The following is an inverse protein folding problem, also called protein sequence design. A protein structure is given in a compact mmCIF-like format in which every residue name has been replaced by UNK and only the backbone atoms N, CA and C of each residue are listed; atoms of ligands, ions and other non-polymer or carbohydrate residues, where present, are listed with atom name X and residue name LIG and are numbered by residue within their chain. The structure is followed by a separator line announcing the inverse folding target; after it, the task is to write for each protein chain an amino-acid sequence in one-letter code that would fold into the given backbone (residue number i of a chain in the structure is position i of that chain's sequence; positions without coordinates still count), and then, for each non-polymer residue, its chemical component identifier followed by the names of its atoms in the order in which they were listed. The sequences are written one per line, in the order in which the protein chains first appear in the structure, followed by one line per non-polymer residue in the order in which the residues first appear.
data_IF_106390404783
#
_entry.id   IF_106390404783
#
_cell.length_a   1.000
_cell.length_b   1.000
_cell.length_c   1.000
_cell.angle_alpha   90.00
_cell.angle_beta   90.00
_cell.angle_gamma   90.00
#
_symmetry.space_group_name_H-M   'P 1'
#
loop_
_entity.id
_entity.type
_entity.pdbx_description
1 polymer ?
#
# COMPACT_ATOMS: atom_id res chain seq x y z
N UNK A 1 -13.05 -33.95 3.03
CA UNK A 1 -13.18 -32.86 2.32
C UNK A 1 -11.84 -32.55 2.02
N UNK A 2 -10.92 -32.43 1.46
CA UNK A 2 -9.36 -31.39 1.14
C UNK A 2 -9.81 -30.44 1.26
N UNK A 3 -9.15 -29.28 2.45
CA UNK A 3 -8.99 -28.40 2.07
C UNK A 3 -8.96 -27.60 0.80
N UNK A 4 -9.52 -26.36 0.63
CA UNK A 4 -9.06 -25.61 -0.59
C UNK A 4 -7.06 -25.14 -0.25
N UNK A 5 -6.55 -25.14 -1.36
CA UNK A 5 -5.23 -24.93 -1.60
C UNK A 5 -5.23 -23.15 -1.01
N UNK A 6 -3.87 -22.61 -0.17
CA UNK A 6 -3.70 -21.62 -0.41
C UNK A 6 -3.49 -20.84 -1.86
N UNK A 7 -4.32 -20.43 -2.92
CA UNK A 7 -3.75 -19.11 -3.79
C UNK A 7 -2.76 -18.47 -3.13
N UNK A 8 -1.61 -18.36 -4.08
CA UNK A 8 -0.66 -17.71 -3.97
C UNK A 8 -1.26 -16.05 -4.12
N UNK A 9 -1.49 -15.69 -3.16
CA UNK A 9 -2.40 -14.34 -3.78
C UNK A 9 -1.00 -13.40 -4.08
N UNK A 10 0.31 -13.52 -5.48
CA UNK A 10 0.94 -12.27 -5.54
C UNK A 10 0.65 -11.22 -5.18
N UNK A 11 1.18 -10.81 -4.11
CA UNK A 11 1.14 -9.57 -3.75
C UNK A 11 1.38 -8.49 -4.79
N UNK A 12 0.03 -7.80 -5.35
CA UNK A 12 -0.37 -7.06 -6.12
C UNK A 12 0.73 -5.42 -5.48
N UNK A 13 1.72 -5.02 -6.71
CA UNK A 13 2.59 -3.70 -5.91
C UNK A 13 1.77 -2.89 -5.52
N UNK A 14 0.52 -2.27 -6.09
CA UNK A 14 -0.53 -1.51 -4.90
C UNK A 14 -0.61 -1.76 -3.43
N UNK A 15 -0.77 -3.46 -2.96
CA UNK A 15 -1.17 -3.99 -1.74
C UNK A 15 -0.12 -3.72 -1.47
N UNK A 16 1.55 -3.91 -1.21
CA UNK A 16 2.55 -3.89 -0.69
C UNK A 16 2.79 -1.86 -0.35
N UNK A 17 2.17 -1.49 -0.94
CA UNK A 17 2.44 0.51 -0.47
C UNK A 17 1.39 0.77 -0.25
N UNK A 18 -0.01 -0.26 -0.15
CA UNK A 18 -1.18 0.12 0.59
C UNK A 18 -0.94 -0.60 2.08
N UNK A 19 0.26 -1.48 2.20
CA UNK A 19 0.59 -1.64 3.67
C UNK A 19 1.43 -1.23 4.35
N UNK A 20 2.61 -0.53 4.01
CA UNK A 20 3.60 0.60 4.05
C UNK A 20 2.69 1.73 4.82
N UNK A 21 1.48 2.39 3.76
CA UNK A 21 1.11 3.68 4.45
C UNK A 21 -0.13 3.32 5.51
N UNK A 22 -0.64 1.76 5.55
CA UNK A 22 -1.64 1.66 6.76
C UNK A 22 -0.32 1.60 8.20
N UNK A 23 0.86 0.52 8.09
CA UNK A 23 1.83 1.06 8.79
C UNK A 23 2.71 2.19 9.12
N UNK A 24 2.52 3.21 8.46
CA UNK A 24 2.86 4.43 8.58
C UNK A 24 1.81 5.21 9.25
N UNK A 25 0.65 4.78 8.77
CA UNK A 25 0.09 5.71 9.63
C UNK A 25 -0.47 5.32 10.88
N UNK A 26 -0.55 3.72 11.62
CA UNK A 26 -0.93 2.69 12.58
C UNK A 26 -0.14 3.23 13.31
N UNK A 27 1.50 3.61 13.21
CA UNK A 27 2.72 3.93 14.17
C UNK A 27 2.42 5.77 14.43
N UNK A 28 1.73 5.87 13.77
CA UNK A 28 1.54 7.73 14.09
C UNK A 28 -0.29 8.24 14.69
N UNK A 29 -0.55 6.64 14.78
CA UNK A 29 -2.23 7.06 14.84
C UNK A 29 -2.59 7.83 16.33
N UNK A 30 -3.30 8.77 16.11
CA UNK A 30 -3.81 9.55 17.04
C UNK A 30 -2.72 10.90 17.32
N UNK A 31 -1.54 11.14 16.54
CA UNK A 31 -0.72 12.29 16.56
C UNK A 31 -0.83 12.85 15.28
N UNK A 32 -0.65 14.55 15.19
CA UNK A 32 -0.49 15.48 13.98
C UNK A 32 0.46 14.91 13.58
N UNK A 33 0.63 14.82 12.23
CA UNK A 33 1.82 14.18 11.59
C UNK A 33 2.80 15.65 11.02
N UNK A 34 3.81 15.71 11.65
CA UNK A 34 5.09 16.78 11.13
C UNK A 34 5.33 16.95 9.40
N UNK A 35 6.00 18.43 9.40
CA UNK A 35 6.19 18.80 7.91
C UNK A 35 6.89 17.25 7.53
N UNK A 36 7.96 16.56 7.82
CA UNK A 36 8.70 15.70 7.51
C UNK A 36 7.45 13.93 6.88
N UNK A 37 6.72 13.82 8.08
CA UNK A 37 5.98 12.59 8.81
C UNK A 37 4.99 13.17 7.08
N UNK A 38 4.49 14.12 6.53
CA UNK A 38 3.53 14.87 5.84
C UNK A 38 3.82 14.17 4.56
N UNK A 39 5.39 14.89 4.46
CA UNK A 39 6.17 14.05 3.02
C UNK A 39 6.29 13.40 2.90
N UNK A 40 6.84 12.28 3.72
CA UNK A 40 7.10 10.64 3.45
C UNK A 40 5.53 10.09 3.23
N UNK A 41 4.36 10.78 4.33
CA UNK A 41 3.34 10.00 3.82
C UNK A 41 3.33 10.00 1.95
N UNK A 42 3.29 11.27 1.67
CA UNK A 42 3.12 11.77 0.00
C UNK A 42 3.70 11.18 -0.40
N UNK A 43 5.04 10.46 -0.74
CA UNK A 43 6.45 9.73 -1.08
C UNK A 43 5.64 8.49 -1.40
N UNK A 44 5.08 7.90 -0.19
CA UNK A 44 3.93 6.27 -0.08
C UNK A 44 3.05 6.53 -0.62
N UNK A 45 2.05 7.78 -0.78
CA UNK A 45 0.86 7.93 -1.30
C UNK A 45 1.28 7.91 -2.84
N UNK A 46 2.02 8.68 -3.45
CA UNK A 46 2.76 8.79 -4.70
C UNK A 46 3.27 7.29 -5.27
N UNK A 47 3.84 6.53 -4.76
CA UNK A 47 4.59 5.26 -4.90
C UNK A 47 3.13 3.98 -5.37
N UNK A 48 1.91 4.12 -4.06
CA UNK A 48 0.84 3.74 -4.81
C UNK A 48 -0.02 3.76 -5.08
N UNK A 49 -0.46 4.94 -5.70
CA UNK A 49 -0.84 5.62 -7.15
C UNK A 49 -0.22 5.45 -8.28
N UNK A 50 0.98 5.44 -8.58
CA UNK A 50 1.80 4.82 -9.92
C UNK A 50 1.38 3.18 -9.76
N UNK A 51 1.66 2.98 -8.77
CA UNK A 51 1.43 1.29 -8.91
C UNK A 51 0.18 0.76 -9.45
N UNK A 52 -0.79 1.43 -8.68
CA UNK A 52 -2.27 1.10 -8.92
C UNK A 52 -2.63 1.62 -10.80
N UNK A 53 -1.75 2.95 -10.85
CA UNK A 53 -2.02 3.11 -12.75
C UNK A 53 -1.16 1.98 -13.36
N UNK A 54 -0.06 1.45 -13.01
CA UNK A 54 0.83 0.47 -13.47
C UNK A 54 -0.37 -0.58 -13.82
N UNK A 55 -1.02 -1.41 -12.55
CA UNK A 55 -1.63 -2.54 -12.68
C UNK A 55 -2.92 -2.07 -13.47
N UNK A 56 -3.53 -1.19 -13.30
CA UNK A 56 -4.57 -0.86 -14.40
C UNK A 56 -4.10 -0.73 -15.61
N UNK A 57 -3.32 -0.08 -15.98
CA UNK A 57 -2.86 0.11 -17.39
C UNK A 57 -2.04 -1.84 -17.57
N UNK A 58 -1.94 -2.44 -16.83
CA UNK A 58 -1.36 -3.60 -17.03
C UNK A 58 -3.24 -4.84 -17.51
N UNK A 59 -3.90 -4.61 -16.67
CA UNK A 59 -5.21 -4.90 -16.42
C UNK A 59 -6.14 -4.72 -17.87
N UNK A 60 -5.70 -3.47 -18.86
CA UNK A 60 -6.44 -2.49 -20.03
C UNK A 60 -5.94 -3.94 -21.42
#
# INVERSE_FOLDING_TARGET
MPAPAPTPVFPRPSAVWNEAIREFLRSRYGRSLSSAESEEYRRLRKGYTDALKAEISAAA
#
